data_IF_186598336051
#
_entry.id   IF_186598336051
#
_cell.length_a   1.000
_cell.length_b   1.000
_cell.length_c   1.000
_cell.angle_alpha   90.00
_cell.angle_beta   90.00
_cell.angle_gamma   90.00
#
_symmetry.space_group_name_H-M   'P 1'
#
loop_
_entity.id
_entity.type
_entity.pdbx_description
1 polymer ?
#
# COMPACT_ATOMS: atom_id res chain seq x y z
N UNK A 1 5.12 -55.95 28.19
CA UNK A 1 5.42 -57.03 27.65
C UNK A 1 6.33 -57.69 26.07
N UNK A 2 7.14 -58.28 25.94
CA UNK A 2 7.45 -59.02 24.68
C UNK A 2 7.04 -58.51 23.44
N UNK A 3 7.59 -58.71 22.12
CA UNK A 3 8.59 -58.70 21.55
C UNK A 3 8.98 -57.94 20.51
N UNK A 4 9.87 -57.28 19.83
CA UNK A 4 11.01 -57.57 19.24
C UNK A 4 10.91 -58.47 17.67
N UNK A 5 11.17 -57.43 16.80
CA UNK A 5 12.20 -58.49 15.79
C UNK A 5 12.89 -57.07 14.70
N UNK A 6 14.10 -57.21 15.20
CA UNK A 6 15.23 -56.67 14.08
C UNK A 6 15.29 -57.52 12.14
N UNK A 7 15.92 -57.43 12.07
CA UNK A 7 16.30 -57.88 10.54
C UNK A 7 15.61 -56.83 9.35
N UNK A 8 16.37 -56.51 8.37
CA UNK A 8 17.26 -57.37 7.53
C UNK A 8 18.56 -55.82 6.36
N UNK A 9 19.39 -55.82 6.70
CA UNK A 9 20.21 -55.37 6.44
C UNK A 9 20.52 -55.69 4.59
N UNK A 10 20.15 -54.66 3.73
CA UNK A 10 21.61 -55.13 2.35
C UNK A 10 21.10 -54.87 1.51
N UNK A 11 21.82 -53.71 0.61
CA UNK A 11 22.06 -53.98 -0.58
C UNK A 11 21.46 -53.97 -1.77
N UNK A 12 21.35 -52.77 -2.36
CA UNK A 12 21.86 -52.73 -4.25
C UNK A 12 22.66 -51.51 -4.53
N UNK A 13 23.74 -51.80 -4.97
CA UNK A 13 25.04 -50.91 -5.22
C UNK A 13 24.62 -50.67 -7.24
N UNK A 14 24.63 -50.25 -7.72
CA UNK A 14 24.88 -49.73 -9.11
C UNK A 14 23.51 -49.78 -9.86
N UNK A 15 23.31 -49.03 -10.70
CA UNK A 15 24.39 -48.88 -11.87
C UNK A 15 24.51 -47.24 -12.40
N UNK A 16 25.62 -46.75 -12.71
CA UNK A 16 26.01 -45.66 -13.27
C UNK A 16 25.57 -45.90 -15.20
N UNK A 17 25.10 -45.05 -15.06
CA UNK A 17 24.55 -44.90 -17.26
C UNK A 17 24.78 -43.49 -17.26
N UNK A 18 26.02 -43.22 -17.81
CA UNK A 18 26.68 -42.73 -18.60
C UNK A 18 25.75 -41.17 -19.12
N UNK A 19 26.27 -40.03 -18.56
CA UNK A 19 26.55 -38.72 -19.41
C UNK A 19 26.43 -39.51 -20.96
N UNK A 20 24.88 -38.61 -21.45
CA UNK A 20 24.57 -38.30 -23.11
C UNK A 20 24.94 -37.22 -23.18
N UNK A 21 25.96 -36.59 -22.91
CA UNK A 21 25.80 -34.44 -23.33
C UNK A 21 25.20 -34.86 -25.28
N UNK A 22 24.31 -34.32 -24.99
CA UNK A 22 23.59 -33.71 -26.37
C UNK A 22 23.87 -32.09 -26.42
N UNK A 23 24.43 -31.64 -27.77
CA UNK A 23 24.51 -30.20 -27.56
C UNK A 23 23.32 -29.81 -27.87
N UNK A 24 22.92 -28.50 -27.37
CA UNK A 24 21.74 -27.58 -27.48
C UNK A 24 21.55 -27.44 -29.32
N UNK A 25 19.85 -27.58 -29.67
CA UNK A 25 19.97 -27.32 -30.94
C UNK A 25 20.12 -25.32 -31.03
N UNK A 26 20.85 -24.76 -31.77
CA UNK A 26 21.00 -23.31 -31.87
C UNK A 26 20.03 -22.67 -32.28
N UNK A 27 19.04 -22.60 -31.36
CA UNK A 27 17.96 -21.58 -31.49
C UNK A 27 18.52 -20.12 -31.86
N UNK A 28 17.98 -20.04 -33.44
CA UNK A 28 18.17 -18.77 -34.43
C UNK A 28 17.60 -18.00 -32.95
N UNK A 29 18.57 -17.21 -32.75
CA UNK A 29 18.13 -15.66 -31.55
C UNK A 29 17.99 -14.41 -32.76
N UNK A 30 15.87 -14.67 -32.77
CA UNK A 30 15.44 -13.54 -33.54
C UNK A 30 15.90 -12.53 -32.49
N UNK A 31 16.93 -11.45 -32.71
CA UNK A 31 16.87 -10.47 -32.38
C UNK A 31 15.77 -9.23 -32.12
N UNK A 32 15.38 -9.34 -30.92
CA UNK A 32 14.57 -8.77 -29.71
C UNK A 32 15.03 -6.84 -30.53
N UNK A 33 14.18 -6.02 -31.08
CA UNK A 33 14.24 -4.80 -31.24
C UNK A 33 14.70 -4.02 -30.11
N UNK A 34 16.21 -3.85 -29.80
CA UNK A 34 16.52 -2.89 -28.38
C UNK A 34 16.13 -1.57 -29.31
N UNK A 35 15.03 -0.89 -28.63
CA UNK A 35 14.54 0.26 -29.05
C UNK A 35 15.61 0.71 -27.99
N UNK A 36 15.73 2.40 -28.84
CA UNK A 36 16.86 2.93 -27.70
C UNK A 36 16.93 3.27 -26.30
N UNK A 37 17.47 3.54 -25.41
CA UNK A 37 17.55 3.65 -23.96
C UNK A 37 16.39 5.01 -23.46
N UNK A 38 16.84 6.02 -24.41
CA UNK A 38 16.04 7.42 -24.16
C UNK A 38 14.94 7.68 -24.87
N UNK A 39 14.09 6.35 -24.92
CA UNK A 39 12.50 6.58 -25.19
C UNK A 39 12.34 5.82 -23.83
N UNK A 40 12.46 4.78 -23.25
CA UNK A 40 11.92 4.61 -21.79
C UNK A 40 11.86 5.27 -20.94
N UNK A 41 11.81 7.10 -20.49
CA UNK A 41 12.06 7.41 -19.68
C UNK A 41 10.81 8.66 -19.46
N UNK A 42 10.14 8.88 -20.80
CA UNK A 42 8.85 9.38 -20.63
C UNK A 42 7.33 8.62 -20.60
N UNK A 43 7.56 7.44 -20.30
CA UNK A 43 6.43 6.69 -19.94
C UNK A 43 5.61 6.41 -18.95
N UNK A 44 6.26 7.06 -17.60
CA UNK A 44 5.66 6.53 -16.69
C UNK A 44 5.22 8.28 -15.70
N UNK A 45 3.68 8.24 -15.80
CA UNK A 45 2.84 7.04 -15.77
C UNK A 45 1.41 8.42 -15.98
N UNK A 46 1.08 8.85 -17.13
CA UNK A 46 -0.68 9.26 -16.96
C UNK A 46 -1.43 9.01 -15.83
N UNK A 47 -1.53 7.25 -15.62
CA UNK A 47 -2.13 6.25 -15.24
C UNK A 47 -1.96 6.61 -13.54
N UNK A 48 -0.82 6.54 -13.38
CA UNK A 48 -0.77 7.29 -11.60
C UNK A 48 -1.60 8.08 -11.20
N UNK A 49 -1.46 9.56 -11.83
CA UNK A 49 -2.02 10.28 -11.17
C UNK A 49 -3.67 10.49 -11.15
N UNK A 50 -4.25 9.86 -12.10
CA UNK A 50 -6.12 9.24 -12.76
C UNK A 50 -6.29 8.73 -11.63
N UNK A 51 -5.29 7.16 -11.29
CA UNK A 51 -5.56 6.41 -9.82
C UNK A 51 -5.50 7.63 -8.84
N UNK A 52 -4.62 8.10 -8.27
CA UNK A 52 -4.71 8.92 -7.01
C UNK A 52 -6.00 9.81 -7.37
N UNK A 53 -6.44 10.26 -8.09
CA UNK A 53 -7.85 11.27 -8.03
C UNK A 53 -8.51 10.49 -7.60
N UNK A 54 -8.95 9.49 -7.99
CA UNK A 54 -10.27 8.55 -7.73
C UNK A 54 -9.79 7.66 -6.46
N UNK A 55 -8.82 7.55 -6.32
CA UNK A 55 -8.21 7.02 -4.41
C UNK A 55 -9.00 7.97 -3.53
N UNK A 56 -8.71 9.38 -3.95
CA UNK A 56 -8.55 10.42 -3.25
C UNK A 56 -10.33 10.65 -3.01
N UNK A 57 -11.19 10.83 -4.16
CA UNK A 57 -12.34 10.86 -4.17
C UNK A 57 -13.16 9.88 -3.30
N UNK A 58 -12.74 8.39 -3.54
CA UNK A 58 -13.01 7.41 -2.15
C UNK A 58 -12.50 7.75 -1.01
N UNK A 59 -11.14 8.30 -0.40
CA UNK A 59 -10.76 8.65 0.21
C UNK A 59 -11.35 9.60 1.15
N UNK A 60 -11.96 11.15 0.84
CA UNK A 60 -12.28 11.98 1.00
C UNK A 60 -13.89 11.50 1.04
N UNK A 61 -14.87 10.67 0.36
CA UNK A 61 -16.14 10.08 1.04
C UNK A 61 -15.94 9.10 2.23
N UNK A 62 -14.69 8.53 2.20
CA UNK A 62 -14.74 7.57 3.39
C UNK A 62 -14.56 8.20 4.71
N UNK A 63 -13.70 9.58 4.90
CA UNK A 63 -13.67 10.31 6.20
C UNK A 63 -14.64 11.02 6.25
N UNK A 64 -15.19 11.55 5.58
CA UNK A 64 -17.13 12.39 5.79
C UNK A 64 -18.22 11.40 6.09
N UNK A 65 -17.92 10.43 5.71
CA UNK A 65 -18.50 8.98 6.57
C UNK A 65 -18.28 8.61 7.84
N UNK A 66 -17.31 8.33 8.07
CA UNK A 66 -16.35 8.16 9.01
C UNK A 66 -16.80 9.53 10.18
N UNK A 67 -16.67 10.58 10.13
CA UNK A 67 -16.88 11.42 11.25
C UNK A 67 -18.20 11.42 11.35
N UNK A 68 -19.17 11.06 10.84
CA UNK A 68 -20.56 11.13 10.88
C UNK A 68 -20.72 9.53 11.96
N UNK A 69 -20.31 9.07 11.76
CA UNK A 69 -20.24 7.38 12.54
C UNK A 69 -19.60 7.56 13.84
N UNK A 70 -18.41 8.06 13.73
CA UNK A 70 -18.08 8.17 15.34
C UNK A 70 -18.21 9.31 16.02
N UNK A 71 -18.88 10.34 15.38
CA UNK A 71 -19.00 11.61 16.13
C UNK A 71 -17.90 12.33 16.18
N UNK A 72 -16.72 12.18 15.24
CA UNK A 72 -15.58 13.18 15.32
C UNK A 72 -15.82 14.01 14.23
N UNK A 73 -15.21 15.50 14.18
CA UNK A 73 -14.92 16.28 13.30
C UNK A 73 -13.60 16.39 13.05
N UNK A 74 -13.30 17.29 11.75
CA UNK A 74 -11.89 17.80 10.99
C UNK A 74 -11.01 18.65 11.85
N UNK A 75 -9.79 18.97 11.55
CA UNK A 75 -9.39 20.23 12.11
C UNK A 75 -9.90 21.41 11.61
N UNK A 76 -9.62 22.11 12.86
CA UNK A 76 -10.44 23.83 12.32
C UNK A 76 -9.45 24.13 11.02
N UNK A 77 -8.33 23.92 10.72
CA UNK A 77 -7.79 24.19 9.62
C UNK A 77 -7.93 23.11 8.55
N UNK A 78 -9.06 23.47 7.44
CA UNK A 78 -8.91 22.23 6.22
C UNK A 78 -8.16 22.05 5.74
N UNK A 79 -6.84 22.41 5.59
CA UNK A 79 -5.52 22.55 5.06
C UNK A 79 -5.12 20.88 5.25
N UNK A 80 -5.43 20.60 6.76
CA UNK A 80 -4.73 19.44 7.22
C UNK A 80 -5.30 18.53 6.95
N UNK A 81 -6.68 17.98 6.86
CA UNK A 81 -7.32 17.16 6.48
C UNK A 81 -6.91 16.83 4.83
N UNK A 82 -7.01 18.10 3.47
CA UNK A 82 -6.72 17.89 2.97
C UNK A 82 -5.12 16.90 2.01
N UNK A 83 -4.58 17.68 3.06
CA UNK A 83 -2.55 16.81 3.19
C UNK A 83 -3.64 15.15 3.20
N UNK A 84 -3.61 14.96 4.26
CA UNK A 84 -3.67 13.80 4.82
C UNK A 84 -4.66 13.29 4.18
N UNK A 85 -5.26 13.16 3.58
CA UNK A 85 -6.71 12.44 2.41
C UNK A 85 -5.60 12.39 1.15
N UNK A 86 -4.61 13.13 0.65
CA UNK A 86 -4.04 12.84 -0.24
C UNK A 86 -3.20 11.85 -0.18
N UNK A 87 -2.21 12.08 1.12
CA UNK A 87 -1.15 10.93 1.45
C UNK A 87 -2.01 9.67 1.69
N UNK A 88 -3.25 9.38 2.05
CA UNK A 88 -3.97 8.30 2.32
C UNK A 88 -4.11 7.48 0.91
N UNK A 89 -4.43 8.41 -0.13
CA UNK A 89 -5.06 8.22 -1.46
C UNK A 89 -3.69 7.60 -2.02
N UNK A 90 -2.56 8.35 -2.06
CA UNK A 90 -1.18 8.16 -2.46
C UNK A 90 -0.79 6.18 -2.02
N UNK A 91 -0.88 6.17 -0.74
CA UNK A 91 -0.39 4.87 -0.13
C UNK A 91 -1.44 4.00 -0.70
N UNK A 92 -3.10 4.51 -0.72
CA UNK A 92 -4.00 3.01 -1.30
C UNK A 92 -3.33 2.89 -2.92
N UNK A 93 -2.86 3.77 -3.69
CA UNK A 93 -2.71 3.44 -5.01
C UNK A 93 -1.51 2.53 -5.28
N UNK A 94 -0.49 2.78 -4.21
CA UNK A 94 1.00 2.65 -4.15
C UNK A 94 1.31 0.66 -3.36
N UNK A 95 0.58 0.94 -2.04
CA UNK A 95 0.72 -0.34 -1.15
C UNK A 95 -0.39 -1.08 -1.80
N UNK A 96 -2.06 -0.61 -1.95
CA UNK A 96 -2.91 -1.11 -2.35
C UNK A 96 -3.77 -0.47 -0.96
N UNK A 97 -3.41 -0.55 0.28
CA UNK A 97 -4.25 -0.12 1.56
C UNK A 97 -3.72 1.47 2.37
N UNK A 98 -4.74 2.06 2.48
CA UNK A 98 -4.48 3.33 2.79
C UNK A 98 -3.66 3.63 4.28
N UNK A 99 -2.36 3.11 4.34
CA UNK A 99 -1.23 3.26 4.91
C UNK A 99 -1.45 4.84 5.99
N UNK A 100 -1.09 5.01 7.15
CA UNK A 100 -1.66 6.48 7.77
C UNK A 100 -0.26 6.79 7.15
N UNK A 101 -0.42 8.33 6.57
CA UNK A 101 0.58 9.47 5.74
C UNK A 101 2.09 10.12 7.06
N UNK A 102 1.28 9.70 7.88
CA UNK A 102 1.48 10.92 9.40
C UNK A 102 2.91 10.41 10.04
N UNK A 103 3.34 8.90 9.97
CA UNK A 103 4.37 7.88 10.08
C UNK A 103 5.47 7.55 9.36
N UNK A 104 6.31 7.67 10.35
CA UNK A 104 7.67 6.80 8.94
C UNK A 104 7.46 5.40 9.61
N UNK A 105 7.80 4.62 8.48
CA UNK A 105 7.87 2.84 8.42
C UNK A 105 9.24 2.90 7.71
N UNK A 106 10.08 1.43 7.96
CA UNK A 106 11.08 1.15 7.98
C UNK A 106 10.69 0.08 6.22
N UNK A 107 10.04 -0.74 6.58
CA UNK A 107 8.95 -1.70 5.62
C UNK A 107 7.31 -0.95 5.11
N UNK A 108 7.25 -0.01 4.03
CA UNK A 108 5.83 0.37 4.27
C UNK A 108 4.91 -1.11 3.59
N UNK A 109 5.47 -1.64 2.64
CA UNK A 109 4.54 -3.17 2.36
C UNK A 109 4.38 -3.82 3.45
N UNK A 110 5.14 -4.55 4.16
CA UNK A 110 5.06 -5.32 5.24
C UNK A 110 3.92 -4.33 6.30
N UNK A 111 3.84 -3.06 6.39
CA UNK A 111 2.76 -2.82 7.64
C UNK A 111 1.72 -2.39 7.06
N UNK A 112 1.66 -2.63 5.68
CA UNK A 112 0.22 -2.11 4.65
C UNK A 112 -0.65 -4.10 5.18
N UNK A 113 0.18 -4.59 4.68
CA UNK A 113 -0.04 -5.83 4.87
C UNK A 113 -0.81 -6.68 6.35
N UNK A 114 0.33 -6.08 7.88
CA UNK A 114 -0.07 -6.18 8.82
C UNK A 114 -1.65 -5.32 9.29
N UNK A 115 -1.24 -4.45 8.62
CA UNK A 115 -2.79 -3.53 8.94
C UNK A 115 -2.96 -2.88 9.99
N UNK A 116 -2.52 -2.86 11.28
CA UNK A 116 -2.14 -2.40 11.93
C UNK A 116 -2.62 -0.58 12.35
N UNK A 117 -1.47 -0.28 10.80
CA UNK A 117 -1.57 1.13 10.52
C UNK A 117 -2.26 1.64 9.71
N UNK A 118 -3.42 0.78 8.75
CA UNK A 118 -4.14 1.21 7.86
C UNK A 118 -5.23 2.07 8.09
N UNK A 119 -5.70 3.24 7.95
CA UNK A 119 -6.77 3.91 8.27
C UNK A 119 -8.16 3.49 8.03
N UNK A 120 -8.85 3.14 8.81
CA UNK A 120 -8.84 3.89 10.12
C UNK A 120 -7.83 2.65 11.02
N UNK A 121 -6.67 3.28 11.67
CA UNK A 121 -5.63 2.38 12.38
C UNK A 121 -6.48 2.03 13.62
N UNK A 122 -5.62 1.00 14.92
CA UNK A 122 -5.73 0.41 15.46
C UNK A 122 -6.04 1.49 17.02
N UNK A 123 -5.34 2.72 17.11
CA UNK A 123 -5.62 3.95 17.81
C UNK A 123 -6.60 4.60 17.42
N UNK A 124 -6.89 4.99 16.34
CA UNK A 124 -8.39 5.25 16.30
C UNK A 124 -10.01 4.44 16.28
N UNK A 125 -9.61 3.12 16.08
CA UNK A 125 -10.80 2.60 16.29
C UNK A 125 -10.77 1.68 18.33
N UNK A 126 -9.95 1.85 18.93
CA UNK A 126 -9.96 1.63 20.17
C UNK A 126 -10.21 2.98 21.25
N UNK A 127 -9.78 3.86 20.59
CA UNK A 127 -9.47 5.34 21.44
C UNK A 127 -9.83 6.59 20.66
N UNK A 128 -10.21 6.49 19.66
CA UNK A 128 -10.65 7.78 19.03
C UNK A 128 -8.80 8.61 18.94
N UNK A 129 -7.97 7.98 18.81
CA UNK A 129 -6.91 8.88 18.98
C UNK A 129 -6.33 8.79 17.74
N UNK A 130 -6.78 10.38 16.68
CA UNK A 130 -6.04 10.02 15.91
C UNK A 130 -4.85 11.17 15.61
N UNK A 131 -3.64 10.67 15.45
CA UNK A 131 -2.37 11.32 15.08
C UNK A 131 -2.26 12.25 13.67
N UNK A 132 -3.16 12.02 12.90
CA UNK A 132 -2.99 13.36 11.89
C UNK A 132 -3.55 14.20 12.10
N UNK A 133 -4.75 14.61 13.22
CA UNK A 133 -5.41 15.15 13.10
C UNK A 133 -6.89 15.05 12.01
N UNK A 134 -7.04 14.05 11.38
CA UNK A 134 -8.07 13.56 10.61
C UNK A 134 -9.49 13.53 11.39
N UNK A 135 -9.24 12.72 12.25
CA UNK A 135 -11.06 12.62 13.04
C UNK A 135 -10.49 13.33 14.63
N UNK A 136 -11.18 14.41 15.24
CA UNK A 136 -10.54 15.11 16.18
C UNK A 136 -11.75 14.32 16.92
N UNK A 137 -11.71 14.68 18.42
CA UNK A 137 -13.11 14.61 19.24
C UNK A 137 -13.66 15.85 20.09
N UNK A 138 -14.60 16.19 20.13
CA UNK A 138 -15.17 17.42 20.37
C UNK A 138 -14.26 18.45 21.91
N UNK A 139 -13.40 17.62 22.32
CA UNK A 139 -12.49 17.79 23.20
C UNK A 139 -11.46 18.31 23.16
N UNK A 140 -10.77 18.12 21.81
CA UNK A 140 -9.24 18.86 21.12
C UNK A 140 -9.68 20.34 20.84
N UNK A 141 -8.29 20.65 21.32
CA UNK A 141 -8.32 22.34 21.27
C UNK A 141 -8.06 22.76 19.45
N UNK A 142 -8.17 21.66 18.99
CA UNK A 142 -8.22 22.10 17.29
C UNK A 142 -9.38 21.60 16.53
N UNK A 143 -10.24 21.03 17.28
CA UNK A 143 -11.41 20.05 16.12
C UNK A 143 -12.21 21.56 15.95
N UNK A 144 -12.25 21.78 14.76
CA UNK A 144 -13.44 22.79 13.93
C UNK A 144 -15.00 21.59 13.78
N UNK A 145 -15.78 22.60 13.66
CA UNK A 145 -16.61 22.08 13.79
C UNK A 145 -17.33 21.58 12.45
N UNK A 146 -16.88 21.44 11.78
CA UNK A 146 -16.77 20.88 10.05
C UNK A 146 -16.68 19.23 10.21
N UNK A 147 -17.45 18.44 9.62
CA UNK A 147 -17.21 16.96 9.18
C UNK A 147 -17.18 16.56 7.92
N UNK A 148 -17.09 17.57 7.38
CA UNK A 148 -17.57 17.19 5.45
C UNK A 148 -16.38 17.99 5.12
N UNK A 149 -15.64 17.58 3.72
CA UNK A 149 -14.87 18.29 3.10
C UNK A 149 -15.20 17.86 1.81
N UNK A 150 -15.17 18.63 0.34
CA UNK A 150 -15.94 18.18 -0.66
C UNK A 150 -14.45 18.09 -1.60
N UNK A 151 -14.41 16.99 -2.35
CA UNK A 151 -13.61 16.52 -3.17
C UNK A 151 -12.57 17.79 -3.65
N UNK A 152 -13.26 18.69 -4.29
CA UNK A 152 -12.92 19.82 -5.56
C UNK A 152 -11.92 20.50 -4.20
N UNK A 153 -12.25 20.75 -2.87
CA UNK A 153 -11.17 21.68 -1.94
C UNK A 153 -9.81 21.01 -1.58
N UNK A 154 -10.42 19.87 -1.23
CA UNK A 154 -9.12 18.48 -1.09
C UNK A 154 -8.09 18.90 -2.57
N UNK A 155 -8.59 18.54 -3.78
CA UNK A 155 -7.66 18.91 -4.67
C UNK A 155 -6.94 20.23 -5.05
N UNK A 156 -8.02 21.54 -4.43
CA UNK A 156 -7.21 22.63 -4.65
C UNK A 156 -6.55 22.94 -3.95
N UNK A 157 -6.32 22.53 -2.44
CA UNK A 157 -5.48 22.85 -1.44
C UNK A 157 -4.24 21.67 -1.73
N UNK A 158 -4.23 21.16 -2.73
CA UNK A 158 -3.23 19.67 -3.13
C UNK A 158 -2.89 19.90 -4.06
N UNK A 159 -3.35 20.74 -4.77
CA UNK A 159 -2.81 20.71 -6.44
C UNK A 159 -1.27 20.92 -6.71
N UNK A 160 -0.36 20.92 -7.59
CA UNK A 160 0.42 20.79 -7.15
C UNK A 160 1.75 20.06 -5.97
N UNK A 161 1.30 19.51 -5.06
CA UNK A 161 1.78 18.98 -4.34
C UNK A 161 2.51 17.27 -4.45
N UNK A 162 2.92 16.86 -5.44
CA UNK A 162 3.32 15.61 -5.88
C UNK A 162 4.53 15.34 -4.99
N UNK A 163 4.52 14.06 -4.78
CA UNK A 163 5.68 13.52 -3.63
C UNK A 163 6.38 12.87 -4.84
N UNK A 164 5.87 12.29 -5.76
CA UNK A 164 6.70 11.58 -7.21
C UNK A 164 7.40 12.82 -7.86
#
# INVERSE_FOLDING_TARGET
MVRGWTIMLALSWRTAHALVCRAPATMALRAVPTRPLALRMADLAPDHDEKVEKALKAMTGFANSYCKNTGTTYCEDLSIPAVVLKGLAEHKVTLGAPLCPCRHYEDKEAEAKDGFWNCPCVPMRERHDCHCMLFLTEDNEFAGEENHVDVEDVKKVTDGMSIL
#
